data_IF_588638881112
#
_entry.id   IF_588638881112
#
_cell.length_a   1.000
_cell.length_b   1.000
_cell.length_c   1.000
_cell.angle_alpha   90.00
_cell.angle_beta   90.00
_cell.angle_gamma   90.00
#
_symmetry.space_group_name_H-M   'P 1'
#
loop_
_entity.id
_entity.type
_entity.pdbx_description
1 polymer ?
#
# COMPACT_ATOMS: atom_id res chain seq x y z
N UNK A 1 33.57 7.47 -15.70
CA UNK A 1 32.38 6.65 -14.93
C UNK A 1 32.66 5.19 -15.38
N UNK A 2 33.04 4.48 -14.18
CA UNK A 2 34.02 3.28 -14.13
C UNK A 2 33.15 2.04 -14.27
N UNK A 3 33.25 0.90 -14.18
CA UNK A 3 31.95 0.28 -14.52
C UNK A 3 31.66 -0.49 -12.97
N UNK A 4 32.12 0.06 -12.02
CA UNK A 4 31.91 0.34 -10.07
C UNK A 4 30.77 1.42 -9.67
N UNK A 5 31.06 2.38 -10.77
CA UNK A 5 28.98 3.18 -10.73
C UNK A 5 28.35 2.64 -10.63
N UNK A 6 28.49 1.74 -12.08
CA UNK A 6 27.06 0.71 -12.30
C UNK A 6 26.14 -0.35 -11.27
N UNK A 7 27.31 -0.61 -10.34
CA UNK A 7 26.17 -1.45 -9.11
C UNK A 7 26.16 -0.85 -8.20
N UNK A 8 25.11 0.42 -8.55
CA UNK A 8 23.90 0.77 -7.30
C UNK A 8 22.94 -0.46 -7.16
N UNK A 9 23.46 -1.36 -6.17
CA UNK A 9 22.70 -2.61 -5.71
C UNK A 9 21.85 -2.14 -4.40
N UNK A 10 20.70 -1.55 -4.81
CA UNK A 10 19.65 -0.90 -4.46
C UNK A 10 19.09 -1.48 -3.41
N UNK A 11 20.17 -1.60 -1.78
CA UNK A 11 20.18 -2.02 -0.70
C UNK A 11 19.23 -0.62 0.21
N UNK A 12 18.11 -0.55 -0.48
CA UNK A 12 17.88 1.03 -0.30
C UNK A 12 17.45 0.44 1.49
N UNK A 13 18.12 0.76 2.42
CA UNK A 13 17.92 0.80 4.08
C UNK A 13 18.14 2.45 4.42
N UNK A 14 17.31 3.00 3.47
CA UNK A 14 16.89 4.47 3.66
C UNK A 14 15.45 5.14 4.70
N UNK A 15 15.65 5.31 5.63
CA UNK A 15 14.55 5.87 6.27
C UNK A 15 13.57 6.16 5.56
N UNK A 16 13.64 6.96 3.99
CA UNK A 16 12.60 7.11 3.31
C UNK A 16 12.07 5.86 2.97
N UNK A 17 12.74 5.39 2.15
CA UNK A 17 12.87 4.42 1.60
C UNK A 17 11.54 2.80 1.67
N UNK A 18 12.62 2.98 3.54
CA UNK A 18 11.38 2.17 4.69
C UNK A 18 9.91 2.91 4.90
N UNK A 19 9.94 4.10 4.69
CA UNK A 19 8.91 4.78 5.16
C UNK A 19 7.68 4.65 3.86
N UNK A 20 8.14 4.28 2.74
CA UNK A 20 7.28 4.18 1.33
C UNK A 20 7.21 2.51 1.53
N UNK A 21 8.01 2.09 1.86
CA UNK A 21 7.57 0.29 1.61
C UNK A 21 5.90 0.15 2.71
N UNK A 22 6.07 0.96 3.75
CA UNK A 22 5.31 0.46 4.89
C UNK A 22 4.10 1.19 4.21
N UNK A 23 3.91 1.86 3.11
CA UNK A 23 1.85 2.97 2.96
C UNK A 23 1.65 2.10 1.35
N UNK A 24 3.05 0.90 0.77
CA UNK A 24 2.32 0.65 -0.14
C UNK A 24 2.14 -0.92 -0.22
N UNK A 25 0.89 -1.57 -0.58
CA UNK A 25 0.71 -2.61 -0.41
C UNK A 25 -0.40 -3.05 -1.46
N UNK A 26 -0.02 -4.72 -2.16
CA UNK A 26 -0.94 -5.34 -2.99
C UNK A 26 -2.32 -5.50 -2.97
N UNK A 27 -3.30 -4.98 -4.23
CA UNK A 27 -4.44 -5.35 -3.96
C UNK A 27 -4.61 -6.67 -3.43
N UNK A 28 -6.08 -6.95 -2.14
CA UNK A 28 -6.42 -8.20 -1.72
C UNK A 28 -7.08 -9.17 -3.03
N UNK A 29 -7.88 -7.92 -4.16
CA UNK A 29 -7.78 -8.99 -5.40
C UNK A 29 -7.26 -10.14 -5.67
N UNK A 30 -7.10 -11.49 -5.75
CA UNK A 30 -6.35 -11.99 -6.12
C UNK A 30 -6.13 -12.18 -7.81
N UNK A 31 -7.19 -11.79 -8.24
CA UNK A 31 -7.01 -11.16 -10.24
C UNK A 31 -6.56 -10.32 -10.21
N UNK A 32 -6.07 -9.18 -9.36
CA UNK A 32 -5.76 -7.79 -9.62
C UNK A 32 -4.03 -7.82 -8.99
N UNK A 33 -4.23 -7.57 -7.83
CA UNK A 33 -2.41 -7.80 -6.90
C UNK A 33 -1.83 -6.24 -7.34
N UNK A 34 -2.41 -5.75 -8.00
CA UNK A 34 -1.53 -4.49 -8.42
C UNK A 34 -1.22 -3.57 -6.73
N UNK A 35 0.31 -2.88 -7.06
CA UNK A 35 0.44 -1.83 -5.88
C UNK A 35 -0.49 -1.25 -5.69
N UNK A 36 -1.09 -0.79 -4.47
CA UNK A 36 -1.52 0.83 -4.24
C UNK A 36 -0.83 1.44 -3.24
N UNK A 37 -0.91 2.64 -3.17
CA UNK A 37 -0.36 3.59 -1.54
C UNK A 37 -1.12 3.83 -1.00
N UNK A 38 -1.29 3.79 0.17
CA UNK A 38 -1.90 4.97 1.22
C UNK A 38 -1.83 6.19 1.23
N UNK A 39 -2.31 6.80 0.98
CA UNK A 39 -2.53 8.55 1.01
C UNK A 39 -3.05 8.76 2.09
N UNK A 40 -2.11 10.11 3.00
CA UNK A 40 -2.70 10.37 4.50
C UNK A 40 -2.71 9.50 5.25
N UNK A 41 -3.55 9.72 5.77
CA UNK A 41 -4.32 8.58 6.80
C UNK A 41 -5.35 7.39 6.94
N UNK A 42 -5.89 7.65 5.89
CA UNK A 42 -7.40 7.07 5.84
C UNK A 42 -6.93 5.74 5.11
N UNK A 43 -7.29 4.84 5.95
CA UNK A 43 -7.03 3.31 5.52
C UNK A 43 -8.35 2.57 4.47
N UNK A 44 -9.22 3.16 4.04
CA UNK A 44 -10.08 3.49 2.83
C UNK A 44 -8.72 3.26 1.65
N UNK A 45 -9.16 2.20 0.94
CA UNK A 45 -8.32 2.32 -0.57
C UNK A 45 -9.23 2.19 -1.27
N UNK A 46 -9.13 2.65 -2.68
CA UNK A 46 -9.91 2.31 -3.90
C UNK A 46 -9.08 1.80 -4.58
N UNK A 47 -8.95 0.86 -5.43
CA UNK A 47 -7.52 -0.13 -6.25
C UNK A 47 -7.91 1.02 -7.15
N UNK A 48 -5.98 1.33 -8.19
CA UNK A 48 -6.85 2.18 -9.02
C UNK A 48 -6.77 1.26 -10.45
N UNK A 49 -6.68 0.21 -10.47
CA UNK A 49 -6.82 -0.78 -11.64
C UNK A 49 -8.52 -1.34 -11.35
N UNK A 50 -8.93 -1.92 -11.03
CA UNK A 50 -9.91 -2.51 -10.57
C UNK A 50 -10.85 -1.78 -9.94
N UNK A 51 -10.59 -0.98 -9.45
CA UNK A 51 -12.12 -0.47 -8.70
C UNK A 51 -12.44 -1.17 -6.91
N UNK A 52 -12.40 -2.49 -6.76
CA UNK A 52 -12.25 -2.99 -5.45
C UNK A 52 -11.52 -1.64 -4.37
N UNK A 53 -12.69 -1.92 -3.39
CA UNK A 53 -12.18 -0.85 -2.17
C UNK A 53 -11.85 -2.28 -0.94
N UNK A 54 -10.94 -1.47 0.29
CA UNK A 54 -10.15 -2.21 0.86
C UNK A 54 -9.44 -1.56 1.49
N UNK A 55 -9.45 -2.67 2.98
CA UNK A 55 -9.08 -1.41 4.34
C UNK A 55 -7.22 -1.84 4.31
N UNK A 56 -7.08 -0.74 4.18
CA UNK A 56 -4.84 -0.84 4.28
C UNK A 56 -4.73 -1.66 4.96
N UNK A 57 -5.08 -1.40 6.62
CA UNK A 57 -4.78 -1.84 8.12
C UNK A 57 -4.72 -3.50 7.76
N UNK A 58 -5.92 -3.87 7.45
CA UNK A 58 -5.81 -5.53 7.36
C UNK A 58 -6.04 -6.22 6.36
N UNK A 59 -6.06 -5.32 4.66
CA UNK A 59 -5.95 -6.16 3.60
C UNK A 59 -7.13 -6.88 3.02
N UNK A 60 -8.48 -6.58 3.37
CA UNK A 60 -9.23 -7.48 3.48
C UNK A 60 -10.09 -6.21 2.57
N UNK A 61 -10.89 -6.96 1.26
CA UNK A 61 -11.89 -6.33 0.84
C UNK A 61 -13.20 -5.98 1.81
N UNK A 62 -13.83 -4.70 1.52
CA UNK A 62 -14.64 -4.10 2.43
C UNK A 62 -15.80 -3.09 1.35
N UNK A 63 -16.87 -3.07 1.80
CA UNK A 63 -17.97 -2.74 1.32
C UNK A 63 -18.33 -1.43 1.56
N UNK A 64 -18.27 -0.17 1.50
CA UNK A 64 -18.34 1.45 1.99
C UNK A 64 -17.48 1.23 3.53
N UNK A 65 -18.41 2.14 4.37
CA UNK A 65 -17.44 2.52 5.49
C UNK A 65 -18.28 1.64 7.00
N UNK A 66 -19.10 0.74 6.39
CA UNK A 66 -19.67 -0.18 7.77
C UNK A 66 -18.34 -1.05 8.22
N UNK A 67 -17.13 -1.40 7.49
CA UNK A 67 -15.91 -2.11 8.37
C UNK A 67 -15.32 -1.08 9.51
N UNK A 68 -15.07 0.55 9.26
CA UNK A 68 -14.75 0.98 10.01
C UNK A 68 -15.26 1.93 11.50
N UNK A 69 -16.41 1.65 11.92
CA UNK A 69 -17.35 1.19 12.39
C UNK A 69 -17.27 0.29 13.67
N UNK A 70 -16.85 -0.89 13.16
CA UNK A 70 -16.87 -2.13 13.98
C UNK A 70 -15.77 -3.04 13.90
N UNK A 71 -14.34 -2.95 13.04
CA UNK A 71 -13.19 -3.76 12.87
C UNK A 71 -12.04 -3.04 12.44
N UNK A 72 -11.87 -1.65 12.03
CA UNK A 72 -10.52 -1.15 11.82
C UNK A 72 -10.88 0.35 11.83
N UNK A 73 -9.83 0.80 12.59
CA UNK A 73 -10.39 2.30 12.16
C UNK A 73 -9.80 3.33 10.72
N UNK A 74 -10.69 4.00 10.46
CA UNK A 74 -10.89 4.65 9.06
C UNK A 74 -9.55 5.39 9.26
N UNK A 75 -8.85 6.16 10.27
CA UNK A 75 -7.61 7.06 10.09
C UNK A 75 -7.08 6.65 11.07
N UNK A 76 -5.29 6.72 10.92
CA UNK A 76 -4.31 6.42 11.65
C UNK A 76 -3.15 8.06 11.70
#
# INVERSE_FOLDING_TARGET
ISEEDEKVVINNRSFIGSAIVKRVKPCPNSSCQKLNVKMGDDNLIICNDCLEQYCFSCAKPINGLQHFQKKCDRYT
#
